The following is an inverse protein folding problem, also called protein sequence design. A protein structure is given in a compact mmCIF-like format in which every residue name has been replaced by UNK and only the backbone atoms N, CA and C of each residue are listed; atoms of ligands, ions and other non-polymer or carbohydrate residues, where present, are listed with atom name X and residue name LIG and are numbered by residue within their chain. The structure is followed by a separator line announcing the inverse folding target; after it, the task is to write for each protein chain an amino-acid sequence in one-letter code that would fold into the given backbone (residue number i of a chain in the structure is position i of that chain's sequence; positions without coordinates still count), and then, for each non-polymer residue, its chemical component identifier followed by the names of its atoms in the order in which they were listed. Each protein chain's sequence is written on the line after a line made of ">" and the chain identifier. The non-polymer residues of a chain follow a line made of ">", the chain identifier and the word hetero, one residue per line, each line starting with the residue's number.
data_IF_279992123603
#
_entry.id   IF_279992123603
#
_cell.length_a   1.000
_cell.length_b   1.000
_cell.length_c   1.000
_cell.angle_alpha   90.00
_cell.angle_beta   90.00
_cell.angle_gamma   90.00
#
_symmetry.space_group_name_H-M   'P 1'
#
loop_
_entity.id
_entity.type
_entity.pdbx_description
1 polymer ?
#
# COMPACT_ATOMS: atom_id res chain seq x y z
N UNK A 1 0.67 20.01 6.12
CA UNK A 1 -1.08 20.71 5.01
C UNK A 1 -1.01 18.85 4.61
N UNK A 2 -2.06 18.19 4.62
CA UNK A 2 -2.59 16.47 4.20
C UNK A 2 -2.83 16.53 2.71
N UNK A 3 -3.40 17.74 2.11
CA UNK A 3 -3.87 17.57 0.54
C UNK A 3 -3.00 16.97 -0.39
N UNK A 4 -1.51 17.02 -0.42
CA UNK A 4 -0.72 16.90 -0.85
C UNK A 4 0.26 15.34 -1.46
N UNK A 5 -0.21 14.46 -0.04
CA UNK A 5 -0.07 13.44 0.00
C UNK A 5 -0.71 12.28 0.04
N UNK A 6 -2.46 12.66 0.07
CA UNK A 6 -3.11 11.90 0.03
C UNK A 6 -3.69 11.45 -1.85
N UNK A 7 -3.57 10.24 -2.39
CA UNK A 7 -3.93 9.55 -3.32
C UNK A 7 -5.25 8.48 -3.10
N UNK A 8 -6.19 8.36 -4.13
CA UNK A 8 -7.23 7.54 -4.37
C UNK A 8 -6.88 6.56 -5.38
N UNK A 9 -7.07 5.37 -5.63
CA UNK A 9 -6.75 4.50 -6.62
C UNK A 9 -7.84 3.62 -6.66
N UNK A 10 -8.33 3.74 -8.08
CA UNK A 10 -9.38 3.52 -8.74
C UNK A 10 -9.02 2.45 -10.34
N UNK A 11 -9.86 2.06 -10.19
CA UNK A 11 -10.32 1.84 -11.96
C UNK A 11 -11.06 2.66 -12.68
N UNK A 12 -10.19 2.81 -14.14
CA UNK A 12 -10.85 3.97 -14.86
C UNK A 12 -11.75 4.31 -15.15
N UNK A 13 -12.77 2.71 -15.43
CA UNK A 13 -14.43 2.98 -15.57
C UNK A 13 -14.85 3.48 -14.72
N UNK A 14 -14.52 3.74 -13.43
CA UNK A 14 -15.62 4.21 -12.55
C UNK A 14 -15.08 5.67 -12.09
N UNK A 15 -14.32 6.35 -13.31
CA UNK A 15 -13.77 7.74 -13.14
C UNK A 15 -14.96 8.76 -13.67
N UNK A 16 -15.95 9.21 -12.74
CA UNK A 16 -17.40 9.86 -13.43
C UNK A 16 -16.54 11.54 -13.97
N UNK A 17 -15.02 11.78 -13.45
CA UNK A 17 -14.68 13.12 -13.84
C UNK A 17 -13.16 12.78 -14.10
N UNK A 18 -12.89 13.02 -15.01
CA UNK A 18 -11.45 13.42 -15.67
C UNK A 18 -11.07 14.35 -14.69
N UNK A 19 -9.44 14.41 -14.15
CA UNK A 19 -8.39 15.40 -13.65
C UNK A 19 -8.90 16.18 -12.16
N UNK A 20 -9.37 15.10 -11.41
CA UNK A 20 -8.83 14.99 -9.73
C UNK A 20 -7.82 15.21 -9.32
N UNK A 21 -7.11 16.15 -8.41
CA UNK A 21 -5.78 15.99 -8.42
C UNK A 21 -5.27 15.05 -7.10
N UNK A 22 -6.13 14.30 -6.77
CA UNK A 22 -5.35 13.42 -5.93
C UNK A 22 -6.47 11.79 -6.49
N UNK A 23 -6.57 11.77 -7.44
CA UNK A 23 -7.23 10.24 -8.17
C UNK A 23 -6.20 9.62 -9.18
N UNK A 24 -5.86 8.64 -8.82
CA UNK A 24 -5.50 7.73 -9.83
C UNK A 24 -6.19 6.74 -10.66
N UNK A 25 -6.35 6.68 -12.01
CA UNK A 25 -7.36 5.66 -12.59
C UNK A 25 -6.08 4.65 -13.06
N UNK A 26 -6.78 3.63 -12.76
CA UNK A 26 -5.87 2.61 -13.89
C UNK A 26 -6.72 1.74 -14.88
N UNK A 27 -6.65 1.02 -16.01
CA UNK A 27 -7.16 0.74 -17.48
C UNK A 27 -7.23 -0.57 -16.97
N UNK A 28 -6.77 -1.68 -16.01
CA UNK A 28 -6.56 -2.61 -15.30
C UNK A 28 -8.02 -3.01 -14.68
N UNK A 29 -8.46 -3.58 -14.92
CA UNK A 29 -9.82 -3.95 -14.22
C UNK A 29 -9.73 -5.00 -13.24
N UNK A 30 -8.36 -5.79 -13.09
CA UNK A 30 -8.37 -7.11 -12.31
C UNK A 30 -8.27 -7.20 -10.91
N UNK A 31 -9.11 -7.33 -9.90
CA UNK A 31 -9.23 -6.90 -8.53
C UNK A 31 -8.04 -7.61 -7.83
N UNK A 32 -7.36 -8.10 -8.27
CA UNK A 32 -6.25 -8.83 -7.47
C UNK A 32 -5.08 -8.10 -7.90
N UNK A 33 -5.12 -7.24 -8.72
CA UNK A 33 -4.17 -6.15 -9.63
C UNK A 33 -4.05 -5.07 -8.98
N UNK A 34 -5.15 -4.46 -8.29
CA UNK A 34 -5.28 -3.21 -7.76
C UNK A 34 -4.07 -2.85 -6.87
N UNK A 35 -3.89 -3.07 -5.53
CA UNK A 35 -3.18 -3.18 -4.81
C UNK A 35 -1.56 -3.32 -5.64
N UNK A 36 -1.15 -3.87 -6.38
CA UNK A 36 -0.09 -3.76 -7.22
C UNK A 36 0.43 -2.55 -7.98
N UNK A 37 -0.60 -2.02 -8.92
CA UNK A 37 -1.27 -0.39 -9.52
C UNK A 37 -0.79 0.63 -8.21
N UNK A 38 -1.62 0.57 -7.21
CA UNK A 38 -1.10 1.36 -6.50
C UNK A 38 0.22 1.50 -5.45
N UNK A 39 0.82 0.25 -5.21
CA UNK A 39 2.27 0.28 -5.30
C UNK A 39 2.97 0.28 -6.20
N UNK A 40 3.02 0.22 -7.48
CA UNK A 40 3.72 0.51 -8.58
C UNK A 40 4.12 1.87 -8.82
N UNK A 41 2.69 2.50 -8.63
CA UNK A 41 2.31 3.98 -8.75
C UNK A 41 3.03 5.10 -7.22
N UNK A 42 2.78 4.50 -6.59
CA UNK A 42 3.70 4.98 -5.25
C UNK A 42 5.05 5.00 -4.60
N UNK A 43 5.62 4.10 -5.69
CA UNK A 43 6.94 3.77 -6.01
C UNK A 43 7.84 4.74 -7.15
N UNK A 44 7.13 4.57 -8.05
CA UNK A 44 7.32 5.10 -9.59
C UNK A 44 6.92 7.22 -9.08
N UNK A 45 6.89 7.49 -8.42
CA UNK A 45 6.45 8.94 -8.06
C UNK A 45 6.97 9.72 -6.57
N UNK A 46 7.00 8.90 -5.80
CA UNK A 46 7.00 9.44 -4.09
C UNK A 46 7.98 8.47 -3.48
N UNK A 47 9.01 7.55 -4.11
CA UNK A 47 9.85 7.00 -3.80
C UNK A 47 11.12 7.95 -3.06
N UNK A 48 11.54 8.60 -3.93
CA UNK A 48 12.60 9.62 -3.28
C UNK A 48 11.75 10.64 -2.33
N UNK A 49 10.51 10.64 -2.02
CA UNK A 49 10.13 11.99 -1.07
C UNK A 49 9.63 11.79 0.20
N UNK A 50 9.49 10.30 0.67
CA UNK A 50 8.33 10.00 1.39
C UNK A 50 9.14 8.71 2.44
N UNK A 51 9.77 8.55 3.81
CA UNK A 51 9.88 7.57 4.70
C UNK A 51 8.98 6.70 4.81
N UNK A 52 7.68 6.97 4.73
CA UNK A 52 6.76 5.77 5.05
C UNK A 52 5.44 6.09 4.07
N UNK A 53 4.89 5.03 3.50
CA UNK A 53 3.62 4.90 3.14
C UNK A 53 2.94 4.06 3.43
N UNK A 54 1.72 4.48 3.62
CA UNK A 54 0.22 4.59 4.77
C UNK A 54 -0.88 4.03 3.62
N UNK A 55 -1.52 2.64 3.51
CA UNK A 55 -1.97 2.30 2.51
C UNK A 55 -3.33 1.94 3.36
N UNK A 56 -4.94 2.25 3.17
CA UNK A 56 -6.05 1.69 3.59
C UNK A 56 -7.05 1.39 3.07
N UNK A 57 -8.16 0.72 3.18
CA UNK A 57 -9.72 0.63 2.29
C UNK A 57 -10.27 2.01 2.33
N UNK A 58 -11.10 2.39 1.27
CA UNK A 58 -12.02 3.34 1.08
C UNK A 58 -12.68 3.58 2.16
N UNK A 59 -12.94 2.43 2.61
CA UNK A 59 -14.64 2.42 3.99
C UNK A 59 -13.41 2.69 5.18
N UNK A 60 -12.15 3.17 5.32
CA UNK A 60 -11.84 3.55 6.65
C UNK A 60 -11.55 4.48 6.63
N UNK A 61 -11.35 5.05 8.29
CA UNK A 61 -11.27 5.90 8.64
C UNK A 61 -9.73 5.77 9.59
N UNK A 62 -9.21 7.23 8.82
CA UNK A 62 -7.74 7.43 9.53
C UNK A 62 -7.56 8.77 10.34
N UNK A 63 -7.22 8.44 11.27
CA UNK A 63 -6.92 9.83 12.85
C UNK A 63 -5.25 10.08 12.13
N UNK A 64 -5.39 11.07 11.56
CA UNK A 64 -3.78 11.69 10.85
C UNK A 64 -2.76 11.74 11.99
N UNK A 65 -3.55 12.63 13.35
CA UNK A 65 -2.69 13.14 13.68
C UNK A 65 -1.99 12.17 14.69
N UNK A 66 -2.65 11.19 14.92
CA UNK A 66 -2.30 9.79 15.65
C UNK A 66 -1.40 8.74 14.78
N UNK A 67 -1.65 8.86 13.60
CA UNK A 67 -0.60 8.13 12.55
C UNK A 67 0.50 8.92 12.68
N UNK A 68 0.41 10.39 12.25
CA UNK A 68 1.80 10.89 12.38
C UNK A 68 2.73 10.87 13.38
N UNK A 69 2.42 11.20 14.71
CA UNK A 69 2.63 10.55 15.94
C UNK A 69 3.58 9.11 15.91
N UNK A 70 2.73 8.13 15.98
CA UNK A 70 2.78 6.84 15.30
C UNK A 70 4.78 7.13 14.49
N UNK A 71 4.79 7.23 13.17
CA UNK A 71 5.41 7.84 12.16
C UNK A 71 6.60 7.95 12.89
N UNK A 72 6.20 9.22 13.34
CA UNK A 72 7.37 10.31 14.19
C UNK A 72 8.37 9.68 14.81
N UNK A 73 8.02 8.50 15.92
CA UNK A 73 8.80 7.52 16.61
C UNK A 73 9.53 6.17 15.72
N UNK A 74 9.22 6.47 14.60
CA UNK A 74 9.76 4.68 13.29
C UNK A 74 11.32 5.13 13.23
N UNK A 75 12.38 4.67 13.24
CA UNK A 75 13.55 5.07 12.32
C UNK A 75 13.21 4.52 10.81
N UNK A 76 13.72 5.37 10.37
CA UNK A 76 13.63 5.79 8.92
C UNK A 76 14.55 4.45 8.26
N UNK A 77 15.65 3.47 9.02
CA UNK A 77 16.52 2.69 8.47
C UNK A 77 15.58 1.09 8.82
N UNK A 78 15.00 1.75 9.46
CA UNK A 78 14.11 -0.26 9.74
C UNK A 78 13.47 -0.35 8.61
N UNK A 79 13.22 -1.45 8.06
CA UNK A 79 12.29 -2.05 7.20
C UNK A 79 10.60 -2.18 8.49
N UNK A 80 10.02 -1.73 7.79
CA UNK A 80 8.89 -1.66 8.50
C UNK A 80 7.48 -2.37 7.42
N UNK A 81 7.11 -3.46 7.90
CA UNK A 81 5.85 -3.44 7.29
C UNK A 81 4.95 -4.11 8.89
N UNK A 82 3.75 -2.35 8.33
CA UNK A 82 3.40 -2.29 10.20
C UNK A 82 1.77 -2.78 9.64
N UNK A 83 0.90 -3.25 10.70
CA UNK A 83 -0.46 -2.86 10.70
C UNK A 83 -1.47 -3.75 11.93
N UNK A 84 -2.59 -3.76 11.48
CA UNK A 84 -3.20 -5.16 12.34
C UNK A 84 -2.98 -6.34 11.61
N UNK A 85 -2.83 -7.15 12.04
CA UNK A 85 -2.85 -8.62 11.55
C UNK A 85 -3.95 -8.67 11.23
N UNK A 86 -4.30 -9.79 10.45
CA UNK A 86 -5.80 -9.92 9.65
C UNK A 86 -6.34 -11.05 10.22
N UNK A 87 -7.54 -11.31 10.62
CA UNK A 87 -8.48 -12.22 11.16
C UNK A 87 -8.79 -13.58 10.39
N UNK A 88 -7.35 -14.00 9.97
CA UNK A 88 -7.34 -15.28 8.98
C UNK A 88 -6.05 -15.90 8.99
N UNK A 89 -5.94 -17.13 8.45
CA UNK A 89 -4.83 -17.70 8.23
C UNK A 89 -3.43 -17.63 7.59
N UNK A 90 -3.94 -15.92 6.82
CA UNK A 90 -2.56 -15.56 6.34
C UNK A 90 -1.27 -14.65 7.45
N UNK A 91 -1.78 -14.32 8.17
CA UNK A 91 -0.80 -13.49 8.76
C UNK A 91 -0.03 -12.37 8.46
N UNK A 92 -0.92 -11.69 7.63
CA UNK A 92 -1.02 -10.37 6.80
C UNK A 92 -1.38 -9.31 7.51
N UNK A 93 -0.77 -8.21 7.28
CA UNK A 93 -1.45 -7.17 7.81
C UNK A 93 -3.21 -6.78 7.10
N UNK A 94 -3.83 -6.55 7.83
CA UNK A 94 -5.26 -6.44 6.89
C UNK A 94 -5.24 -4.67 6.43
N UNK A 95 -6.01 -4.42 5.23
CA UNK A 95 -5.77 -3.28 4.77
C UNK A 95 -6.95 -2.35 5.30
N UNK A 96 -8.15 -2.70 6.14
CA UNK A 96 -9.23 -2.35 6.70
C UNK A 96 -8.40 -1.55 8.15
N UNK A 97 -7.23 -2.20 8.67
CA UNK A 97 -6.70 -1.94 9.43
C UNK A 97 -5.97 -0.51 9.52
N UNK A 98 -5.22 -0.42 7.92
CA UNK A 98 -4.54 0.09 7.63
C UNK A 98 -2.67 -0.68 7.55
N UNK A 99 -2.39 -0.37 6.49
CA UNK A 99 -1.16 -1.15 6.55
C UNK A 99 0.00 -0.24 6.13
N UNK A 100 1.50 0.13 7.03
CA UNK A 100 2.12 1.26 6.75
C UNK A 100 2.98 0.35 6.45
N UNK A 101 4.26 0.93 5.25
CA UNK A 101 5.51 0.41 4.46
C UNK A 101 6.18 1.87 4.47
N UNK A 102 7.72 1.30 5.02
CA UNK A 102 8.88 2.01 5.04
C UNK A 102 9.37 1.78 3.67
N UNK A 103 9.96 3.20 3.64
CA UNK A 103 10.52 3.53 1.89
C UNK A 103 11.39 1.97 1.41
N UNK A 104 12.27 1.77 2.40
CA UNK A 104 12.77 0.27 1.69
C UNK A 104 12.10 -0.91 1.45
N UNK A 105 10.78 -1.29 2.31
CA UNK A 105 10.10 -2.03 2.16
C UNK A 105 9.17 -2.18 0.72
N UNK A 106 8.58 -0.47 0.29
CA UNK A 106 7.97 -0.24 -0.55
C UNK A 106 9.38 -0.60 -2.08
N UNK A 107 10.62 -0.03 -1.67
CA UNK A 107 11.78 -0.17 -2.95
C UNK A 107 11.86 -1.91 -3.53
N UNK A 108 12.01 -2.70 -2.08
CA UNK A 108 12.29 -3.91 -2.74
C UNK A 108 10.54 -4.50 -3.08
N UNK A 109 9.95 -4.22 -3.02
CA UNK A 109 8.36 -4.68 -3.56
C UNK A 109 8.69 -4.04 -4.80
N UNK A 110 8.75 -2.84 -5.35
CA UNK A 110 8.92 -2.13 -6.69
C UNK A 110 10.13 -3.12 -7.67
N UNK A 111 11.16 -3.70 -7.21
CA UNK A 111 12.06 -4.17 -7.55
C UNK A 111 11.41 -5.83 -8.26
N UNK A 112 10.20 -6.39 -7.14
CA UNK A 112 10.13 -7.74 -7.15
C UNK A 112 8.70 -7.77 -7.55
N UNK A 113 8.30 -6.73 -8.12
CA UNK A 113 6.71 -6.53 -8.60
C UNK A 113 6.44 -7.18 -10.03
N UNK A 114 6.84 -8.39 -10.55
CA UNK A 114 6.93 -9.20 -11.93
C UNK A 114 6.67 -10.41 -11.32
N UNK A 115 7.28 -10.41 -9.83
CA UNK A 115 6.65 -11.36 -9.27
C UNK A 115 5.65 -11.82 -8.57
N UNK A 116 5.30 -10.40 -7.57
CA UNK A 116 4.06 -10.13 -7.13
C UNK A 116 3.04 -10.25 -7.87
N UNK A 117 2.77 -9.50 -9.21
CA UNK A 117 1.68 -9.43 -10.01
C UNK A 117 1.57 -11.05 -10.36
N UNK A 118 2.37 -11.97 -10.78
CA UNK A 118 2.37 -13.40 -10.87
C UNK A 118 1.78 -14.28 -10.31
N UNK A 119 1.95 -13.91 -8.74
CA UNK A 119 1.61 -14.61 -7.70
C UNK A 119 0.67 -13.74 -7.01
N UNK A 120 -0.16 -13.10 -7.50
CA UNK A 120 -1.33 -12.34 -7.36
C UNK A 120 -2.62 -13.56 -7.47
N UNK A 121 -2.97 -13.66 -6.24
CA UNK A 121 -4.37 -15.03 -6.75
C UNK A 121 -5.61 -14.73 -5.98
N UNK A 122 -5.30 -14.17 -4.38
CA UNK A 122 -6.49 -14.20 -3.20
C UNK A 122 -7.47 -12.66 -3.99
N UNK A 123 -8.63 -13.01 -3.68
CA UNK A 123 -9.45 -11.90 -3.61
C UNK A 123 -9.46 -10.59 -2.49
N UNK A 124 -8.74 -10.89 -1.82
CA UNK A 124 -8.35 -10.45 -0.30
C UNK A 124 -6.79 -9.76 -0.71
N UNK A 125 -7.08 -7.85 -1.00
CA UNK A 125 -5.86 -7.46 -1.26
C UNK A 125 -4.96 -7.48 -0.58
N UNK A 126 -5.23 -7.60 1.20
CA UNK A 126 -3.85 -7.99 2.24
C UNK A 126 -3.20 -9.03 1.61
N UNK A 127 -3.91 -10.26 1.45
CA UNK A 127 -3.40 -11.42 1.19
C UNK A 127 -2.08 -11.29 -0.08
N UNK A 128 -2.47 -10.53 -1.06
CA UNK A 128 -1.83 -10.54 -2.26
C UNK A 128 -0.52 -9.25 -2.00
N UNK A 129 -0.79 -8.24 -1.38
CA UNK A 129 0.00 -7.61 -0.68
C UNK A 129 0.94 -7.75 0.39
N UNK A 130 0.51 -9.30 1.37
CA UNK A 130 1.32 -9.67 2.31
C UNK A 130 2.23 -10.20 1.95
N UNK A 131 1.83 -11.31 0.98
CA UNK A 131 3.04 -12.48 -0.03
C UNK A 131 3.62 -11.63 -0.62
N UNK A 132 3.67 -11.10 -1.35
CA UNK A 132 4.50 -9.40 -2.18
C UNK A 132 5.56 -9.16 -1.33
N UNK A 133 5.55 -8.84 -0.32
CA UNK A 133 6.12 -8.10 1.00
C UNK A 133 7.29 -9.41 1.88
N UNK A 134 6.50 -10.15 1.63
CA UNK A 134 7.06 -11.29 2.42
C UNK A 134 8.53 -12.09 1.42
N UNK A 135 7.89 -12.02 0.61
CA UNK A 135 9.03 -12.43 -0.92
C UNK A 135 10.26 -11.23 -1.07
N UNK A 136 9.77 -10.23 -1.18
CA UNK A 136 10.53 -9.57 -1.61
C UNK A 136 11.64 -8.89 -0.50
N UNK A 137 10.76 -8.02 0.46
CA UNK A 137 11.26 -7.57 2.00
C UNK A 137 11.92 -8.31 2.92
N UNK A 138 11.48 -10.09 3.15
CA UNK A 138 11.79 -10.87 4.23
C UNK A 138 11.28 -10.42 5.48
N UNK A 139 10.08 -9.60 5.25
CA UNK A 139 9.73 -8.90 6.93
C UNK A 139 7.99 -9.21 6.96
N UNK A 140 7.47 -9.30 8.05
CA UNK A 140 6.50 -10.01 8.74
C UNK A 140 5.11 -8.84 8.52
N UNK A 141 4.13 -9.27 9.43
CA UNK A 141 3.08 -8.26 9.42
C UNK A 141 3.60 -8.35 11.18
N UNK A 142 3.93 -6.67 11.62
CA UNK A 142 4.04 -6.41 12.76
C UNK A 142 2.98 -5.16 13.26
#
# INVERSE_FOLDING_TARGET
>A
RLGGALRFFMAASAVAAPGLPNVVGFTDTREMLKPFHALKYLADNYLDEYDFFFLVSDTSFVNARRLAALVAELSVSADVYMGAVADDDSHYCTLEGGILLSNSVLRAVHAELDWCVRNSYSAHHHENIGRCVLHAAHVACA
#
